data_IF_048681584163
#
_entry.id   IF_048681584163
#
_cell.length_a   1.000
_cell.length_b   1.000
_cell.length_c   1.000
_cell.angle_alpha   90.00
_cell.angle_beta   90.00
_cell.angle_gamma   90.00
#
_symmetry.space_group_name_H-M   'P 1'
#
loop_
_entity.id
_entity.type
_entity.pdbx_description
1 polymer ?
#
# COMPACT_ATOMS: atom_id res chain seq x y z
N UNK A 1 -1.73 -7.93 -4.33
CA UNK A 1 -0.47 -7.71 -5.14
C UNK A 1 -0.42 -6.66 -6.01
N UNK A 2 0.41 -5.45 -5.48
CA UNK A 2 0.94 -3.94 -6.14
C UNK A 2 2.24 -4.66 -6.80
N UNK A 3 2.22 -3.15 -7.86
CA UNK A 3 3.16 -3.63 -8.72
C UNK A 3 3.83 -2.09 -8.66
N UNK A 4 4.95 -1.38 -8.54
CA UNK A 4 5.35 -0.30 -8.60
C UNK A 4 5.99 -0.57 -10.03
N UNK A 5 5.88 0.39 -10.81
CA UNK A 5 6.18 0.37 -12.96
C UNK A 5 7.28 1.72 -12.70
N UNK A 6 8.46 1.50 -13.11
CA UNK A 6 8.96 2.90 -14.10
C UNK A 6 9.19 2.55 -15.67
N UNK A 7 9.48 3.57 -15.97
CA UNK A 7 9.54 4.15 -17.33
C UNK A 7 11.18 3.81 -17.78
N UNK A 8 11.55 2.82 -18.76
CA UNK A 8 13.19 2.94 -19.24
C UNK A 8 13.01 3.30 -20.36
N UNK A 9 14.04 4.50 -20.25
CA UNK A 9 14.33 5.97 -21.36
C UNK A 9 15.75 5.72 -21.81
N UNK A 10 15.79 5.59 -22.80
CA UNK A 10 17.26 5.59 -23.30
C UNK A 10 17.23 6.36 -24.29
N UNK A 11 18.06 7.79 -24.75
CA UNK A 11 18.64 8.94 -25.49
C UNK A 11 17.52 9.79 -25.81
N UNK A 12 16.06 9.94 -24.37
CA UNK A 12 15.21 10.81 -24.76
C UNK A 12 14.04 9.62 -24.99
N UNK A 13 14.00 8.60 -25.50
CA UNK A 13 13.15 7.78 -26.07
C UNK A 13 12.48 6.88 -24.92
N UNK A 14 10.96 6.65 -25.23
CA UNK A 14 10.39 5.82 -24.09
C UNK A 14 10.30 4.19 -25.25
N UNK A 15 11.31 3.36 -24.18
CA UNK A 15 11.99 2.00 -24.33
C UNK A 15 11.04 0.65 -23.86
N UNK A 16 10.12 1.22 -22.88
CA UNK A 16 9.64 0.07 -22.28
C UNK A 16 9.17 0.48 -20.56
N UNK A 17 8.60 -0.56 -19.65
CA UNK A 17 8.13 -0.56 -18.66
C UNK A 17 8.93 -1.48 -17.60
N UNK A 18 9.69 -1.19 -16.80
CA UNK A 18 10.00 -2.05 -15.76
C UNK A 18 9.11 -2.13 -14.60
N UNK A 19 8.82 -3.60 -13.97
CA UNK A 19 7.63 -4.18 -13.17
C UNK A 19 8.35 -4.90 -12.32
N UNK A 20 8.09 -4.49 -10.39
CA UNK A 20 8.10 -5.58 -10.09
C UNK A 20 7.28 -5.67 -9.25
N UNK A 21 6.63 -6.81 -8.90
CA UNK A 21 5.49 -7.40 -7.93
C UNK A 21 5.75 -7.56 -6.88
N UNK A 22 4.79 -6.91 -5.70
CA UNK A 22 4.99 -6.80 -4.16
C UNK A 22 3.78 -7.75 -4.00
N UNK A 23 4.57 -8.45 -3.15
CA UNK A 23 3.34 -9.14 -2.30
C UNK A 23 3.04 -8.08 -1.17
N UNK A 24 1.64 -8.33 -0.98
CA UNK A 24 -0.03 -7.56 -0.32
C UNK A 24 0.82 -7.82 1.23
N UNK A 25 1.18 -9.00 1.37
CA UNK A 25 1.15 -9.47 2.63
C UNK A 25 2.40 -8.58 3.18
N UNK A 26 3.58 -8.71 2.88
CA UNK A 26 4.89 -7.57 3.50
C UNK A 26 4.28 -6.41 3.56
N UNK A 27 3.50 -5.93 2.98
CA UNK A 27 2.88 -4.52 3.06
C UNK A 27 2.36 -4.64 4.90
N UNK A 28 1.04 -5.69 4.76
CA UNK A 28 0.32 -5.28 5.64
C UNK A 28 0.96 -5.82 6.57
N UNK A 29 2.13 -6.56 6.93
CA UNK A 29 3.23 -6.42 8.15
C UNK A 29 3.82 -5.35 8.85
N UNK A 30 3.91 -4.55 7.57
CA UNK A 30 4.77 -3.07 7.86
C UNK A 30 3.86 -2.77 8.48
N UNK A 31 2.94 -2.39 7.99
CA UNK A 31 2.31 -1.21 8.49
C UNK A 31 1.65 -1.14 10.12
N UNK A 32 1.54 -2.66 10.75
CA UNK A 32 0.88 -2.76 12.30
C UNK A 32 2.48 -2.13 13.34
N UNK A 33 3.74 -2.20 12.36
CA UNK A 33 4.85 -1.59 12.76
C UNK A 33 5.01 -0.61 13.27
N UNK A 34 4.37 0.55 12.60
CA UNK A 34 3.89 1.94 12.47
C UNK A 34 3.17 2.32 13.97
N UNK A 35 4.03 2.35 15.01
CA UNK A 35 3.24 2.67 16.46
C UNK A 35 3.90 3.95 17.05
N UNK A 36 3.70 5.17 16.87
CA UNK A 36 4.90 6.38 17.12
C UNK A 36 4.26 6.67 18.59
N UNK A 37 3.01 6.66 18.76
CA UNK A 37 2.78 6.24 20.48
C UNK A 37 1.43 5.74 20.88
N UNK A 38 1.42 5.08 22.47
CA UNK A 38 0.43 4.36 23.00
C UNK A 38 -0.88 4.77 22.22
N UNK A 39 -1.53 3.55 21.67
CA UNK A 39 -3.08 4.00 21.36
C UNK A 39 -2.80 4.45 20.03
N UNK A 40 -2.48 4.77 19.13
CA UNK A 40 -1.98 4.98 17.84
C UNK A 40 -2.41 4.01 16.84
N UNK A 41 -3.04 4.39 15.92
CA UNK A 41 -3.14 2.89 14.40
C UNK A 41 -2.77 3.48 13.19
N UNK A 42 -2.24 3.08 13.01
CA UNK A 42 -1.88 2.98 11.01
C UNK A 42 -2.60 2.34 10.30
N UNK A 43 -2.48 3.05 8.93
CA UNK A 43 -3.31 2.55 8.17
C UNK A 43 -3.53 2.99 6.42
N UNK A 44 -3.68 1.92 5.77
CA UNK A 44 -3.00 2.47 4.32
C UNK A 44 -4.55 2.03 3.54
N UNK A 45 -4.78 3.42 3.13
CA UNK A 45 -6.36 3.69 2.23
C UNK A 45 -6.22 3.59 1.06
N UNK A 46 -6.67 3.06 0.34
CA UNK A 46 -6.33 3.08 -1.21
C UNK A 46 -7.58 4.64 -2.01
N UNK A 47 -7.13 5.05 -2.98
CA UNK A 47 -8.38 5.69 -3.92
C UNK A 47 -9.75 5.88 -3.53
N UNK A 48 -10.19 4.37 -3.85
CA UNK A 48 -11.42 3.70 -3.74
C UNK A 48 -11.92 3.82 -2.40
N UNK A 49 -11.97 3.86 -0.97
CA UNK A 49 -11.69 3.88 0.48
C UNK A 49 -11.73 2.64 0.72
N UNK A 50 -10.67 1.76 0.30
CA UNK A 50 -10.69 0.31 0.32
C UNK A 50 -9.17 0.39 1.12
N UNK A 51 -9.31 0.01 2.74
CA UNK A 51 -8.25 -0.34 3.90
C UNK A 51 -7.39 -1.70 3.26
N UNK A 52 -6.37 -1.01 2.45
CA UNK A 52 -5.36 -2.17 2.09
C UNK A 52 -4.53 -2.64 3.41
N UNK A 53 -4.20 -2.12 3.86
CA UNK A 53 -3.41 -2.51 5.30
C UNK A 53 -3.73 -1.72 6.74
N UNK A 54 -3.84 -2.54 7.68
CA UNK A 54 -4.37 -1.48 9.03
C UNK A 54 -3.46 -2.11 10.42
N UNK A 55 -3.49 -1.80 11.51
CA UNK A 55 -2.60 -2.33 12.53
C UNK A 55 -3.31 -3.87 13.06
N UNK A 56 -4.72 -3.49 12.92
CA UNK A 56 -5.50 -4.94 13.29
C UNK A 56 -5.45 -5.18 11.71
N UNK A 57 -5.15 -6.35 11.81
CA UNK A 57 -5.29 -7.53 9.99
C UNK A 57 -6.62 -8.04 9.89
N UNK A 58 -7.41 -7.81 10.51
CA UNK A 58 -8.91 -8.29 10.63
C UNK A 58 -9.82 -7.31 9.71
N UNK A 59 -9.34 -6.02 9.52
CA UNK A 59 -9.73 -5.06 8.55
C UNK A 59 -9.61 -4.73 7.32
N UNK A 60 -8.57 -5.71 6.97
CA UNK A 60 -7.90 -5.40 5.60
C UNK A 60 -8.66 -5.77 4.57
N UNK A 61 -8.83 -5.25 3.36
CA UNK A 61 -10.24 -5.33 2.49
C UNK A 61 -11.65 -4.79 2.64
N UNK A 62 -11.48 -4.31 4.17
CA UNK A 62 -12.93 -3.26 4.21
C UNK A 62 -12.85 -2.15 3.42
N UNK A 63 -14.25 -1.54 3.05
CA UNK A 63 -14.19 -0.17 2.77
C UNK A 63 -14.45 0.80 4.15
N UNK A 64 -13.78 2.14 3.83
CA UNK A 64 -13.66 2.85 4.67
C UNK A 64 -15.37 3.65 4.61
N UNK A 65 -16.26 3.84 5.03
CA UNK A 65 -17.24 4.41 5.17
C UNK A 65 -17.05 5.44 6.30
N UNK A 66 -16.69 6.55 5.56
CA UNK A 66 -16.07 7.93 6.95
C UNK A 66 -16.67 7.96 7.90
N UNK A 67 -16.31 7.43 8.77
CA UNK A 67 -16.27 8.23 10.49
C UNK A 67 -15.06 7.35 11.04
N UNK A 68 -13.77 8.07 11.35
CA UNK A 68 -13.11 7.96 11.80
C UNK A 68 -12.72 8.22 12.98
#
# INVERSE_FOLDING_TARGET
MVSPMIPIIIDGDFKGLAGVDLSLEKIQQIVPQINPFEGSKALLIAPNNVIVAHTKSRICKQKCIGSL
#
